data_IF_010521083104
#
_entry.id   IF_010521083104
#
_cell.length_a   1.000
_cell.length_b   1.000
_cell.length_c   1.000
_cell.angle_alpha   90.00
_cell.angle_beta   90.00
_cell.angle_gamma   90.00
#
_symmetry.space_group_name_H-M   'P 1'
#
loop_
_entity.id
_entity.type
_entity.pdbx_description
1 polymer ?
#
# COMPACT_ATOMS: atom_id res chain seq x y z
N UNK A 1 -33.87 -4.50 -3.12
CA UNK A 1 -32.83 -3.76 -2.50
C UNK A 1 -32.92 -3.54 -1.16
N UNK A 2 -32.07 -3.67 -0.17
CA UNK A 2 -31.71 -4.38 1.07
C UNK A 2 -30.80 -2.63 1.81
N UNK A 3 -31.68 -1.69 2.54
CA UNK A 3 -31.04 -0.55 2.88
C UNK A 3 -29.85 -0.70 4.26
N UNK A 4 -28.81 -0.26 4.28
CA UNK A 4 -28.10 -0.82 5.32
C UNK A 4 -27.00 0.34 5.53
N UNK A 5 -27.36 1.00 6.83
CA UNK A 5 -26.49 1.76 7.77
C UNK A 5 -24.90 1.16 7.83
N UNK A 6 -24.06 2.53 7.48
CA UNK A 6 -22.66 1.25 7.69
C UNK A 6 -22.14 1.55 9.23
N UNK A 7 -22.66 2.65 10.00
CA UNK A 7 -22.47 2.73 11.62
C UNK A 7 -23.51 0.88 12.24
N UNK A 8 -23.88 0.48 11.81
CA UNK A 8 -24.91 -0.58 12.16
C UNK A 8 -24.35 -1.94 11.58
N UNK A 9 -23.41 -1.76 10.61
CA UNK A 9 -22.26 -2.82 9.79
C UNK A 9 -21.37 -3.06 10.99
N UNK A 10 -20.60 -1.69 11.39
CA UNK A 10 -19.54 -1.84 12.17
C UNK A 10 -19.73 -2.23 13.39
N UNK A 11 -21.27 -2.04 13.92
CA UNK A 11 -21.30 -2.12 14.98
C UNK A 11 -21.68 -3.71 15.23
N UNK A 12 -22.69 -4.32 14.15
CA UNK A 12 -23.14 -5.57 14.37
C UNK A 12 -21.69 -6.59 13.85
N UNK A 13 -21.46 -6.42 12.58
CA UNK A 13 -20.07 -7.11 12.20
C UNK A 13 -18.87 -7.33 13.15
N UNK A 14 -18.41 -5.82 13.61
CA UNK A 14 -16.99 -6.02 14.13
C UNK A 14 -15.76 -5.17 12.77
N UNK A 15 -16.66 -5.12 11.78
CA UNK A 15 -15.36 -4.73 10.95
C UNK A 15 -15.51 -2.71 10.92
N UNK A 16 -14.43 -2.49 11.13
CA UNK A 16 -14.63 -0.95 11.60
C UNK A 16 -13.22 -0.14 10.68
N UNK A 17 -13.28 1.47 10.62
CA UNK A 17 -12.02 1.94 10.51
C UNK A 17 -10.84 1.79 11.46
N UNK A 18 -10.11 2.32 11.20
CA UNK A 18 -8.96 1.91 12.31
C UNK A 18 -7.74 3.27 12.09
N UNK A 19 -6.76 2.35 12.04
CA UNK A 19 -5.32 3.89 11.67
C UNK A 19 -5.67 4.10 10.08
N UNK A 20 -5.80 3.08 9.01
CA UNK A 20 -5.97 3.18 7.73
C UNK A 20 -6.85 1.64 7.35
N UNK A 21 -7.92 2.42 6.66
CA UNK A 21 -8.90 1.58 5.72
C UNK A 21 -9.83 0.26 6.99
N UNK A 22 -10.52 -0.04 6.30
CA UNK A 22 -11.95 -1.05 7.66
C UNK A 22 -11.26 -2.17 7.32
N UNK A 23 -11.26 -2.66 8.94
CA UNK A 23 -10.63 -4.19 8.45
C UNK A 23 -11.53 -4.74 9.51
N UNK A 24 -11.27 -6.28 9.89
CA UNK A 24 -12.20 -7.11 10.39
C UNK A 24 -11.80 -8.71 10.31
N UNK A 25 -12.41 -9.23 11.23
CA UNK A 25 -12.27 -10.79 10.82
C UNK A 25 -12.54 -11.43 9.33
N UNK A 26 -11.86 -12.19 8.22
CA UNK A 26 -12.68 -12.67 7.34
C UNK A 26 -13.84 -13.37 7.14
N UNK A 27 -14.51 -13.92 8.36
CA UNK A 27 -15.27 -14.37 8.88
C UNK A 27 -16.44 -13.01 8.56
N UNK A 28 -16.07 -11.97 9.43
CA UNK A 28 -17.52 -10.65 9.94
C UNK A 28 -17.54 -10.02 8.39
N UNK A 29 -16.29 -10.06 7.52
CA UNK A 29 -16.05 -9.40 6.03
C UNK A 29 -16.89 -10.16 5.05
N UNK A 30 -18.41 -10.30 5.25
CA UNK A 30 -19.22 -10.65 4.48
C UNK A 30 -19.28 -10.33 3.39
N UNK A 31 -19.85 -11.04 2.07
CA UNK A 31 -20.11 -10.23 0.94
C UNK A 31 -20.97 -8.88 0.69
N UNK A 32 -21.80 -9.11 2.03
CA UNK A 32 -22.78 -8.58 2.10
C UNK A 32 -22.24 -6.86 2.32
N UNK A 33 -20.93 -6.69 3.58
CA UNK A 33 -20.28 -5.88 4.51
C UNK A 33 -19.51 -5.42 3.37
N UNK A 34 -18.64 -6.18 2.89
CA UNK A 34 -17.98 -5.49 1.65
C UNK A 34 -18.34 -4.73 0.62
N UNK A 35 -19.66 -5.14 -0.09
CA UNK A 35 -20.50 -4.25 -0.86
C UNK A 35 -21.14 -3.43 -0.15
N UNK A 36 -21.45 -3.33 0.94
CA UNK A 36 -22.14 -2.30 1.77
C UNK A 36 -20.58 -0.86 1.98
N UNK A 37 -19.23 -1.19 2.03
CA UNK A 37 -18.38 -0.30 2.23
C UNK A 37 -18.03 0.15 0.65
N UNK A 38 -17.94 -0.62 -0.11
CA UNK A 38 -17.44 -0.04 -1.41
C UNK A 38 -18.33 0.63 -1.95
N UNK A 39 -20.03 0.51 -1.81
CA UNK A 39 -20.99 1.65 -2.03
C UNK A 39 -21.17 2.93 -1.36
N UNK A 40 -20.65 2.58 0.09
CA UNK A 40 -20.84 3.73 1.08
C UNK A 40 -19.70 4.78 0.29
N UNK A 41 -17.95 4.27 0.28
CA UNK A 41 -17.13 4.66 -0.35
C UNK A 41 -17.43 5.79 -1.72
N UNK A 42 -18.07 4.72 -2.25
CA UNK A 42 -18.10 5.45 -4.03
C UNK A 42 -19.56 6.67 -3.42
N UNK A 43 -20.62 6.42 -2.83
CA UNK A 43 -21.29 7.73 -2.48
C UNK A 43 -20.67 8.80 -2.04
N UNK A 44 -19.85 8.55 -1.07
CA UNK A 44 -18.96 9.93 -0.65
C UNK A 44 -17.74 10.55 -1.79
N UNK A 45 -17.17 9.85 -2.23
CA UNK A 45 -16.27 9.78 -3.22
C UNK A 45 -16.96 11.10 -4.47
N UNK A 46 -18.21 10.53 -4.34
CA UNK A 46 -19.07 11.35 -5.42
C UNK A 46 -19.37 12.76 -4.95
N UNK A 47 -19.00 13.34 -3.85
CA UNK A 47 -19.64 14.59 -3.07
C UNK A 47 -18.60 15.30 -3.89
N UNK A 48 -17.22 15.32 -3.94
CA UNK A 48 -15.79 16.08 -4.36
C UNK A 48 -16.11 15.27 -6.10
N UNK A 49 -15.68 13.78 -6.17
CA UNK A 49 -15.51 13.92 -7.82
C UNK A 49 -16.44 13.29 -8.88
N UNK A 50 -16.78 13.69 -10.25
CA UNK A 50 -17.38 12.91 -10.79
C UNK A 50 -16.73 11.81 -11.35
N UNK A 51 -17.21 10.69 -10.86
CA UNK A 51 -16.56 9.28 -11.12
C UNK A 51 -17.82 8.33 -11.82
N UNK A 52 -17.50 7.32 -13.09
CA UNK A 52 -18.39 6.42 -13.46
C UNK A 52 -17.19 5.30 -13.67
N UNK A 53 -15.84 5.42 -13.48
CA UNK A 53 -15.36 4.36 -12.88
C UNK A 53 -14.28 3.84 -11.68
N UNK A 54 -14.45 2.74 -11.33
CA UNK A 54 -13.15 2.80 -10.51
C UNK A 54 -11.96 1.73 -10.34
N UNK A 55 -10.91 1.76 -9.77
CA UNK A 55 -9.67 0.54 -9.96
C UNK A 55 -10.10 0.04 -8.44
N UNK A 56 -10.21 -1.48 -8.96
CA UNK A 56 -9.73 -2.05 -7.75
C UNK A 56 -8.65 -3.28 -7.56
N UNK A 57 -8.38 -3.50 -6.90
CA UNK A 57 -7.11 -4.22 -6.67
C UNK A 57 -7.24 -5.17 -5.71
N UNK A 58 -5.94 -6.22 -4.74
CA UNK A 58 -6.05 -7.04 -4.14
C UNK A 58 -4.74 -7.83 -3.57
N UNK A 59 -4.59 -7.58 -2.21
CA UNK A 59 -3.18 -8.58 -1.65
C UNK A 59 -3.70 -10.04 -2.12
N UNK A 60 -3.09 -11.18 -1.73
CA UNK A 60 -2.66 -12.58 -1.94
C UNK A 60 -3.15 -13.26 -1.12
N UNK A 61 -4.28 -12.91 0.10
CA UNK A 61 -4.91 -13.73 0.76
C UNK A 61 -6.22 -14.45 0.41
N UNK A 62 -6.08 -15.67 0.72
CA UNK A 62 -7.45 -16.61 0.29
C UNK A 62 -8.96 -15.80 0.42
N UNK A 63 -9.23 -15.38 1.27
CA UNK A 63 -10.32 -14.31 1.12
C UNK A 63 -10.50 -13.27 0.23
N UNK A 64 -9.02 -12.45 -0.15
CA UNK A 64 -9.36 -11.37 -1.29
C UNK A 64 -9.76 -11.88 -2.31
N UNK A 65 -9.93 -12.59 -2.95
CA UNK A 65 -10.94 -12.79 -4.52
C UNK A 65 -12.21 -12.67 -4.70
N UNK A 66 -12.41 -13.67 -3.10
CA UNK A 66 -14.03 -13.15 -2.63
C UNK A 66 -14.76 -11.78 -2.57
N UNK A 67 -13.87 -10.95 -1.62
CA UNK A 67 -13.95 -9.62 -1.17
C UNK A 67 -14.32 -8.59 -2.34
N UNK A 68 -13.09 -8.97 -3.25
CA UNK A 68 -12.80 -7.86 -4.38
C UNK A 68 -14.32 -8.27 -5.29
N UNK A 69 -14.34 -9.43 -5.44
CA UNK A 69 -15.71 -9.61 -6.45
C UNK A 69 -17.12 -9.20 -5.49
N UNK A 70 -17.19 -9.08 -4.45
CA UNK A 70 -18.23 -8.57 -3.79
C UNK A 70 -17.84 -7.55 -3.87
N UNK A 71 -17.46 -6.23 -3.93
CA UNK A 71 -16.88 -4.63 -3.81
C UNK A 71 -17.74 -4.44 -5.68
N UNK A 72 -17.05 -5.96 -6.48
CA UNK A 72 -16.98 -5.58 -7.97
C UNK A 72 -18.65 -5.22 -8.77
N UNK A 73 -18.90 -6.64 -7.91
CA UNK A 73 -20.46 -7.08 -8.21
C UNK A 73 -21.46 -5.82 -8.07
N UNK A 74 -21.62 -5.06 -6.62
CA UNK A 74 -22.02 -4.40 -5.86
C UNK A 74 -21.94 -2.77 -6.77
N UNK A 75 -20.51 -2.28 -7.02
CA UNK A 75 -20.66 -1.52 -7.83
C UNK A 75 -20.96 -1.74 -9.18
N UNK A 76 -20.69 -2.44 -9.85
CA UNK A 76 -21.17 -2.41 -11.45
C UNK A 76 -22.68 -3.11 -11.42
N UNK A 77 -23.59 -3.34 -10.84
CA UNK A 77 -25.32 -2.75 -9.96
C UNK A 77 -25.48 -1.38 -10.38
N UNK A 78 -24.62 -0.46 -10.17
CA UNK A 78 -24.58 0.69 -9.47
C UNK A 78 -24.33 1.40 -11.02
N UNK A 79 -23.66 1.06 -12.16
CA UNK A 79 -23.84 1.29 -13.24
C UNK A 79 -22.04 2.05 -13.40
N UNK A 80 -21.33 1.33 -12.08
CA UNK A 80 -20.12 2.09 -12.36
C UNK A 80 -18.83 0.48 -13.40
N UNK A 81 -18.44 1.25 -14.24
CA UNK A 81 -16.91 0.24 -14.62
C UNK A 81 -16.19 -0.06 -13.88
N UNK A 82 -15.88 -1.38 -13.54
CA UNK A 82 -14.31 -1.85 -12.67
C UNK A 82 -12.81 -2.18 -13.41
N UNK A 83 -12.56 -1.18 -13.25
CA UNK A 83 -10.67 -1.93 -13.87
C UNK A 83 -9.84 -2.73 -12.58
N UNK A 84 -10.97 -4.22 -13.04
CA UNK A 84 -9.77 -4.75 -11.81
C UNK A 84 -8.61 -4.96 -12.23
N UNK A 85 -8.00 -4.40 -11.41
CA UNK A 85 -6.32 -4.56 -11.64
C UNK A 85 -5.61 -6.08 -11.03
N UNK A 86 -5.94 -7.15 -10.76
CA UNK A 86 -6.19 -8.23 -9.81
C UNK A 86 -4.73 -8.17 -8.85
N UNK A 87 -3.91 -8.93 -8.55
CA UNK A 87 -3.19 -8.67 -7.41
C UNK A 87 -1.79 -7.96 -7.67
N UNK A 88 -2.14 -6.49 -6.68
CA UNK A 88 -0.44 -5.71 -7.49
C UNK A 88 -0.20 -4.83 -5.85
N UNK A 89 0.87 -4.42 -5.86
CA UNK A 89 1.11 -3.60 -4.94
C UNK A 89 -0.25 -2.49 -4.59
N UNK A 90 -0.19 -1.69 -3.35
CA UNK A 90 -1.31 -1.06 -2.92
C UNK A 90 -1.20 0.21 -3.36
N UNK A 91 0.75 0.83 -3.36
CA UNK A 91 0.96 1.65 -4.68
C UNK A 91 0.54 2.11 -5.62
N UNK A 92 0.65 0.57 -6.58
CA UNK A 92 0.54 0.44 -7.77
C UNK A 92 -0.99 0.85 -8.43
N UNK A 93 -1.83 0.05 -7.88
CA UNK A 93 -2.73 0.30 -7.83
C UNK A 93 -3.26 2.15 -7.79
N UNK A 94 -3.15 2.87 -6.52
CA UNK A 94 -2.99 4.13 -6.39
C UNK A 94 -2.45 4.80 -6.95
N UNK A 95 -0.98 4.94 -7.66
CA UNK A 95 -0.87 5.43 -9.06
C UNK A 95 -1.70 5.40 -10.12
N UNK A 96 -2.19 4.12 -10.43
CA UNK A 96 -3.00 3.91 -11.53
C UNK A 96 -4.60 5.07 -11.56
N UNK A 97 -4.47 4.82 -9.98
CA UNK A 97 -6.14 5.70 -9.82
C UNK A 97 -6.01 7.01 -10.06
N UNK A 98 -5.10 7.17 -9.73
CA UNK A 98 -4.80 9.07 -9.66
C UNK A 98 -4.13 8.84 -11.29
N UNK A 99 -3.47 8.60 -11.66
CA UNK A 99 -3.71 8.80 -13.53
C UNK A 99 -3.86 9.04 -14.07
N UNK A 100 -5.71 8.12 -13.96
CA UNK A 100 -6.50 8.32 -14.82
C UNK A 100 -7.99 9.14 -14.23
N UNK A 101 -7.25 9.77 -12.95
CA UNK A 101 -8.49 10.61 -12.20
C UNK A 101 -9.96 9.59 -11.72
N UNK A 102 -9.32 8.12 -11.38
CA UNK A 102 -10.22 7.76 -10.76
C UNK A 102 -10.39 7.11 -9.48
N UNK A 103 -11.42 6.85 -8.27
CA UNK A 103 -11.24 6.18 -7.17
C UNK A 103 -10.71 4.62 -7.62
N UNK A 104 -10.18 4.20 -6.21
CA UNK A 104 -9.61 3.12 -6.51
C UNK A 104 -10.21 2.45 -4.46
N UNK A 105 -10.24 0.83 -4.78
CA UNK A 105 -10.35 0.21 -3.88
C UNK A 105 -9.40 -1.50 -3.62
N UNK A 106 -8.07 -0.92 -2.63
CA UNK A 106 -7.54 -2.36 -2.50
C UNK A 106 -7.72 -3.08 -1.17
N UNK A 107 -8.13 -4.16 -1.65
CA UNK A 107 -8.96 -5.64 -0.76
C UNK A 107 -7.54 -5.80 0.27
N UNK A 108 -6.90 -5.46 1.33
CA UNK A 108 -5.68 -6.10 1.66
C UNK A 108 -5.63 -5.70 3.21
N UNK A 109 -5.30 -6.97 3.97
CA UNK A 109 -4.94 -6.50 5.74
C UNK A 109 -3.82 -5.76 6.27
N UNK A 110 -2.59 -5.92 5.04
CA UNK A 110 -1.50 -5.75 5.19
C UNK A 110 -0.72 -6.46 6.02
N UNK A 111 0.05 -6.07 6.93
CA UNK A 111 0.33 -6.94 7.80
C UNK A 111 -0.27 -7.65 8.85
N UNK A 112 -1.61 -7.46 8.86
CA UNK A 112 -2.41 -8.16 9.99
C UNK A 112 -2.31 -9.65 10.23
N UNK A 113 -2.83 -10.35 10.90
CA UNK A 113 -2.89 -11.78 10.95
C UNK A 113 -3.50 -12.31 9.64
N UNK A 114 -3.58 -13.93 9.25
CA UNK A 114 -4.57 -14.40 7.72
C UNK A 114 -5.94 -14.62 8.21
N UNK A 115 -6.36 -14.29 9.99
CA UNK A 115 -7.72 -14.51 9.97
C UNK A 115 -8.58 -13.06 10.02
N UNK A 116 -7.95 -12.08 9.72
CA UNK A 116 -8.02 -10.67 9.20
C UNK A 116 -8.13 -10.30 7.94
N UNK A 117 -8.41 -9.82 7.12
CA UNK A 117 -8.51 -8.67 6.03
C UNK A 117 -9.18 -7.45 6.25
N UNK A 118 -9.09 -6.54 4.83
CA UNK A 118 -9.69 -5.30 5.04
C UNK A 118 -9.99 -4.66 3.64
N UNK A 119 -10.11 -3.05 3.64
CA UNK A 119 -10.55 -2.52 2.61
C UNK A 119 -9.92 -1.79 2.59
N UNK A 120 -8.90 -0.64 1.81
CA UNK A 120 -8.18 0.60 1.96
C UNK A 120 -9.15 0.97 0.62
N UNK A 121 -9.54 2.63 0.51
CA UNK A 121 -9.78 3.55 -0.01
C UNK A 121 -8.96 4.46 -0.69
N UNK A 122 -8.86 5.07 -1.98
CA UNK A 122 -8.41 5.81 -2.27
C UNK A 122 -9.51 6.91 -3.16
N UNK A 123 -9.26 8.26 -3.09
CA UNK A 123 -10.26 9.18 -3.81
C UNK A 123 -9.11 9.30 -5.34
N UNK A 124 -9.32 10.13 -6.49
CA UNK A 124 -8.74 10.49 -7.60
C UNK A 124 -7.76 10.97 -7.33
N UNK A 125 -7.49 11.92 -5.75
CA UNK A 125 -6.46 12.85 -5.75
C UNK A 125 -5.64 12.00 -4.45
N UNK A 126 -6.01 10.81 -3.82
CA UNK A 126 -5.16 10.32 -3.12
C UNK A 126 -6.05 9.09 -2.21
N UNK A 127 -5.26 8.90 -0.77
CA UNK A 127 -5.73 8.56 0.31
C UNK A 127 -6.58 9.19 0.79
N UNK A 128 -7.94 8.12 1.29
CA UNK A 128 -9.18 8.74 1.89
C UNK A 128 -8.37 9.52 3.04
N UNK A 129 -9.54 10.70 3.36
CA UNK A 129 -8.96 11.62 4.70
C UNK A 129 -9.56 10.96 6.02
N UNK A 130 -9.48 11.28 7.39
CA UNK A 130 -10.22 11.06 8.35
C UNK A 130 -12.01 11.73 8.49
N UNK A 131 -11.95 13.15 7.54
CA UNK A 131 -13.36 13.32 7.51
C UNK A 131 -13.89 12.26 6.57
N UNK A 132 -12.98 11.75 5.20
CA UNK A 132 -14.19 10.88 4.34
C UNK A 132 -14.61 9.54 5.60
N UNK A 133 -13.38 8.70 6.06
CA UNK A 133 -13.91 8.02 7.25
C UNK A 133 -15.05 8.31 7.61
N UNK A 134 -15.24 9.23 8.52
CA UNK A 134 -16.40 9.47 9.31
C UNK A 134 -17.94 9.74 8.44
N UNK A 135 -17.61 10.48 6.71
CA UNK A 135 -18.50 10.31 6.26
C UNK A 135 -18.98 9.01 5.67
N UNK A 136 -17.92 7.97 5.17
CA UNK A 136 -18.48 6.77 4.80
C UNK A 136 -19.36 5.89 6.30
N UNK A 137 -18.46 5.84 7.44
CA UNK A 137 -19.14 5.05 8.27
C UNK A 137 -20.54 5.57 9.03
N UNK A 138 -21.12 6.69 8.37
CA UNK A 138 -22.76 7.57 8.56
C UNK A 138 -23.66 6.99 7.52
N UNK A 139 -22.62 6.58 6.20
CA UNK A 139 -23.53 6.46 4.78
C UNK A 139 -24.69 5.29 4.90
N UNK A 140 -25.53 5.70 4.16
CA UNK A 140 -26.75 4.97 3.66
C UNK A 140 -26.75 4.10 2.47
N UNK A 141 -27.15 2.96 2.10
CA UNK A 141 -26.80 2.38 0.81
C UNK A 141 -27.67 1.37 0.52
N UNK A 142 -27.92 1.20 -1.04
CA UNK A 142 -28.92 0.24 -0.75
C UNK A 142 -28.40 -1.18 -1.56
N UNK A 143 -28.07 -2.05 -1.17
CA UNK A 143 -27.20 -3.43 -1.79
C UNK A 143 -28.43 -4.27 -1.68
N UNK A 144 -27.96 -4.60 -3.62
CA UNK A 144 -28.61 -5.84 -4.61
C UNK A 144 -28.17 -7.11 -4.42
N UNK A 145 -28.27 -8.29 -4.97
CA UNK A 145 -27.71 -8.99 -4.59
C UNK A 145 -26.78 -9.99 -5.69
N UNK A 146 -25.64 -9.19 -4.82
CA UNK A 146 -24.17 -9.80 -5.34
C UNK A 146 -23.87 -10.70 -6.11
N UNK A 147 -23.77 -10.51 -7.29
CA UNK A 147 -23.65 -12.16 -8.22
C UNK A 147 -22.61 -11.60 -9.68
N UNK A 148 -21.94 -12.52 -9.83
CA UNK A 148 -21.00 -12.41 -11.08
C UNK A 148 -19.66 -12.71 -10.99
N UNK A 149 -18.92 -12.50 -12.00
CA UNK A 149 -17.36 -13.20 -11.80
C UNK A 149 -16.41 -11.87 -12.17
N UNK A 150 -15.79 -11.87 -11.69
CA UNK A 150 -14.52 -10.99 -11.96
C UNK A 150 -14.29 -10.64 -13.18
N UNK A 151 -14.11 -9.06 -13.67
CA UNK A 151 -13.59 -8.59 -15.11
C UNK A 151 -11.94 -9.48 -15.05
N UNK A 152 -11.61 -9.17 -16.53
CA UNK A 152 -10.25 -9.89 -16.93
C UNK A 152 -9.09 -8.70 -16.40
N UNK A 153 -8.35 -9.21 -15.56
CA UNK A 153 -7.28 -8.47 -15.13
C UNK A 153 -6.59 -6.92 -16.38
N UNK A 154 -6.92 -6.25 -15.59
CA UNK A 154 -5.80 -4.71 -16.00
C UNK A 154 -4.56 -4.90 -16.10
N UNK A 155 -3.63 -4.98 -16.64
CA UNK A 155 -2.20 -5.21 -16.12
C UNK A 155 -1.75 -3.86 -16.39
N UNK A 156 -2.55 -2.80 -17.20
CA UNK A 156 -1.26 -1.27 -17.26
C UNK A 156 -1.21 -0.65 -16.29
N UNK A 157 -1.75 -0.96 -14.72
CA UNK A 157 -2.01 -0.90 -13.34
C UNK A 157 -0.25 -0.96 -13.16
N UNK A 158 -0.26 -2.43 -13.40
CA UNK A 158 1.33 -3.06 -12.68
C UNK A 158 2.45 -2.95 -13.68
N UNK A 159 2.48 -2.84 -15.16
CA UNK A 159 3.20 -1.93 -16.01
C UNK A 159 3.84 -0.70 -15.77
N UNK A 160 2.09 0.14 -15.37
CA UNK A 160 2.78 1.77 -15.30
C UNK A 160 3.69 1.67 -14.00
N UNK A 161 3.35 0.87 -12.76
CA UNK A 161 4.43 1.01 -11.49
C UNK A 161 5.55 0.71 -11.86
N UNK A 162 5.88 -0.35 -13.04
CA UNK A 162 7.33 -0.96 -13.08
C UNK A 162 8.25 0.58 -14.07
N UNK A 163 6.84 0.84 -14.86
CA UNK A 163 7.80 2.05 -15.83
C UNK A 163 8.32 3.30 -14.87
N UNK A 164 7.52 3.73 -13.99
CA UNK A 164 7.57 4.65 -13.11
C UNK A 164 9.27 4.60 -12.67
N UNK A 165 9.89 3.29 -11.82
CA UNK A 165 11.13 2.65 -11.52
C UNK A 165 11.97 3.25 -12.44
N UNK A 166 11.71 2.21 -13.11
CA UNK A 166 12.71 1.98 -14.86
C UNK A 166 13.20 3.24 -15.28
N UNK A 167 11.94 4.23 -15.83
CA UNK A 167 12.40 5.45 -16.33
C UNK A 167 12.63 7.03 -15.17
N UNK A 168 13.05 6.50 -14.08
CA UNK A 168 13.08 7.37 -13.13
C UNK A 168 14.82 7.25 -13.37
N UNK A 169 15.48 5.50 -13.00
CA UNK A 169 16.55 5.40 -12.95
C UNK A 169 17.18 5.41 -14.45
N UNK A 170 18.66 5.55 -14.09
CA UNK A 170 19.48 5.75 -15.46
C UNK A 170 19.76 4.44 -15.72
N UNK A 171 19.53 4.32 -17.23
CA UNK A 171 19.64 2.62 -17.61
C UNK A 171 20.79 1.93 -16.87
N UNK A 172 20.86 0.60 -16.68
CA UNK A 172 21.59 -0.39 -15.50
C UNK A 172 22.12 0.51 -14.54
N UNK A 173 21.42 1.31 -13.90
CA UNK A 173 21.13 1.50 -12.19
C UNK A 173 22.28 0.56 -11.60
N UNK A 174 22.13 -0.25 -11.28
CA UNK A 174 22.24 -1.75 -10.29
C UNK A 174 23.53 -2.66 -10.83
N UNK A 175 23.81 -2.03 -12.46
CA UNK A 175 24.96 -2.97 -13.23
C UNK A 175 26.02 -3.46 -11.57
N UNK A 176 25.97 -4.81 -11.96
CA UNK A 176 27.60 -5.13 -10.97
C UNK A 176 26.85 -5.23 -9.36
N UNK A 177 25.53 -5.41 -9.41
CA UNK A 177 25.40 -5.97 -7.97
C UNK A 177 24.06 -7.01 -8.15
N UNK A 178 24.48 -7.93 -7.30
CA UNK A 178 23.40 -9.06 -7.23
C UNK A 178 22.75 -9.00 -6.05
N UNK A 179 20.91 -9.19 -6.23
CA UNK A 179 20.17 -8.66 -5.04
C UNK A 179 19.41 -10.28 -4.94
N UNK A 180 19.24 -10.10 -3.75
CA UNK A 180 18.04 -11.45 -3.57
C UNK A 180 16.55 -10.74 -3.55
N UNK A 181 15.70 -10.85 -4.01
CA UNK A 181 14.80 -10.99 -3.21
C UNK A 181 13.76 -11.60 -2.65
N UNK A 182 13.52 -11.20 -1.38
CA UNK A 182 12.60 -12.29 -0.65
C UNK A 182 11.26 -12.20 -1.03
N UNK A 183 10.33 -13.26 -1.75
CA UNK A 183 9.37 -13.16 -2.23
C UNK A 183 8.25 -13.44 -1.67
N UNK A 184 8.39 -14.50 -0.97
CA UNK A 184 7.67 -14.97 0.18
C UNK A 184 5.78 -15.21 -0.59
N UNK A 185 4.89 -14.07 0.34
CA UNK A 185 3.63 -14.19 -0.73
C UNK A 185 3.25 -12.27 -0.98
N UNK A 186 4.50 -11.39 -1.00
CA UNK A 186 4.36 -10.20 -1.56
C UNK A 186 3.92 -10.03 -2.91
N UNK A 187 2.94 -8.99 -3.18
CA UNK A 187 2.04 -8.91 -4.23
C UNK A 187 2.95 -8.19 -5.47
N UNK A 188 4.34 -7.51 -4.34
CA UNK A 188 5.01 -6.85 -5.34
C UNK A 188 6.57 -7.96 -5.68
N UNK A 189 6.14 -9.05 -5.36
CA UNK A 189 7.16 -10.28 -5.96
C UNK A 189 8.01 -10.36 -7.17
N UNK A 190 6.78 -10.36 -8.47
CA UNK A 190 7.28 -10.26 -9.30
C UNK A 190 7.66 -8.68 -10.25
N UNK A 191 6.92 -7.65 -9.88
CA UNK A 191 6.88 -6.20 -9.92
C UNK A 191 9.00 -5.97 -9.71
N UNK A 192 9.11 -6.25 -8.69
CA UNK A 192 10.39 -6.09 -8.12
C UNK A 192 11.48 -6.92 -8.74
N UNK A 193 11.11 -8.22 -8.70
CA UNK A 193 12.48 -8.48 -9.89
C UNK A 193 12.75 -7.94 -11.40
N UNK A 194 11.48 -7.70 -12.31
CA UNK A 194 11.40 -6.71 -13.16
C UNK A 194 11.99 -5.50 -13.10
N UNK A 195 12.00 -4.49 -11.86
CA UNK A 195 12.42 -3.48 -11.92
C UNK A 195 13.89 -3.82 -11.81
N UNK A 196 14.49 -4.87 -10.74
CA UNK A 196 15.91 -4.50 -10.50
C UNK A 196 16.14 -5.50 -11.85
N UNK A 197 16.02 -6.23 -12.13
CA UNK A 197 16.97 -7.04 -13.66
C UNK A 197 16.82 -5.82 -14.43
N UNK A 198 15.42 -5.26 -14.56
CA UNK A 198 15.72 -3.82 -16.12
C UNK A 198 16.45 -3.03 -15.56
N UNK A 199 16.75 -2.45 -14.06
CA UNK A 199 18.09 -1.63 -14.12
C UNK A 199 19.19 -2.12 -13.75
N UNK A 200 19.40 -3.83 -14.43
CA UNK A 200 20.86 -4.41 -14.39
C UNK A 200 21.31 -4.91 -13.67
N UNK A 201 20.56 -5.18 -12.32
CA UNK A 201 21.16 -6.21 -11.25
C UNK A 201 21.02 -7.78 -11.66
N UNK A 202 21.74 -8.50 -10.74
CA UNK A 202 21.75 -9.58 -11.23
C UNK A 202 20.75 -10.07 -10.19
N UNK A 203 19.15 -10.78 -10.13
CA UNK A 203 18.72 -10.66 -9.30
C UNK A 203 18.32 -12.38 -8.82
N UNK A 204 18.51 -12.63 -7.38
CA UNK A 204 17.79 -14.19 -7.21
C UNK A 204 17.03 -14.38 -6.44
N UNK A 205 15.85 -14.96 -6.88
CA UNK A 205 14.59 -15.31 -5.97
C UNK A 205 14.79 -16.11 -4.87
N UNK A 206 14.23 -15.93 -3.72
CA UNK A 206 14.15 -16.17 -2.47
C UNK A 206 12.45 -16.26 -2.04
N UNK A 207 12.62 -17.84 -1.27
CA UNK A 207 11.76 -17.93 -0.13
C UNK A 207 10.05 -17.91 -0.66
N UNK A 208 10.35 -17.95 -1.94
CA UNK A 208 8.58 -18.32 -2.72
C UNK A 208 7.81 -19.03 -1.93
N UNK A 209 6.46 -18.53 -2.24
CA UNK A 209 5.54 -19.53 -1.27
C UNK A 209 3.89 -18.89 -1.89
N UNK A 210 2.93 -20.28 -1.78
CA UNK A 210 1.41 -19.52 -2.48
C UNK A 210 0.71 -19.65 -1.40
N UNK A 211 1.32 -19.60 0.01
CA UNK A 211 0.58 -19.84 1.33
C UNK A 211 0.48 -18.38 1.58
N UNK A 212 0.24 -17.52 2.21
CA UNK A 212 0.22 -15.99 2.60
C UNK A 212 1.01 -15.64 4.04
N UNK A 213 2.37 -15.50 3.94
CA UNK A 213 3.08 -14.92 4.78
C UNK A 213 2.70 -13.15 5.34
N UNK A 214 1.89 -13.32 6.65
CA UNK A 214 2.30 -11.74 7.35
C UNK A 214 3.51 -10.98 7.69
N UNK A 215 4.25 -10.53 6.85
CA UNK A 215 5.76 -9.76 7.02
C UNK A 215 4.80 -8.82 8.18
N UNK A 216 5.33 -8.50 9.58
CA UNK A 216 5.33 -7.45 10.02
C UNK A 216 6.63 -6.25 10.07
N UNK A 217 7.18 -5.27 9.43
CA UNK A 217 7.99 -4.80 9.04
C UNK A 217 8.63 -3.90 10.76
N UNK A 218 7.67 -3.61 11.04
CA UNK A 218 8.24 -2.73 12.63
C UNK A 218 8.64 -4.44 13.47
N UNK A 219 8.24 -5.69 13.16
CA UNK A 219 8.49 -6.64 14.46
C UNK A 219 8.63 -7.67 13.23
N UNK A 220 10.30 -8.18 12.52
CA UNK A 220 10.03 -8.81 11.95
C UNK A 220 10.45 -10.11 12.38
N UNK A 221 9.83 -11.34 12.14
CA UNK A 221 10.34 -12.76 13.01
C UNK A 221 11.47 -12.75 12.77
N UNK A 222 12.07 -13.28 13.99
CA UNK A 222 12.84 -14.28 14.21
C UNK A 222 13.90 -15.35 13.01
N UNK A 223 12.31 -16.51 12.39
CA UNK A 223 12.50 -17.26 11.74
C UNK A 223 13.17 -16.31 10.33
N UNK A 224 13.16 -14.78 9.99
CA UNK A 224 12.53 -14.23 8.99
C UNK A 224 14.08 -13.45 9.46
N UNK A 225 14.54 -13.30 10.42
CA UNK A 225 16.06 -12.63 10.67
C UNK A 225 17.38 -13.95 10.56
N UNK A 226 17.12 -14.75 10.98
CA UNK A 226 17.67 -15.90 10.55
C UNK A 226 17.81 -16.81 9.24
N UNK A 227 16.84 -16.13 8.45
CA UNK A 227 16.63 -16.29 6.60
C UNK A 227 17.68 -15.28 6.37
N UNK A 228 17.48 -14.14 6.40
CA UNK A 228 18.31 -13.24 6.04
C UNK A 228 20.35 -13.46 5.88
N UNK A 229 20.54 -13.66 7.19
CA UNK A 229 21.66 -13.84 7.12
C UNK A 229 22.21 -15.23 6.53
N UNK A 230 21.76 -16.20 6.59
CA UNK A 230 21.62 -17.91 5.88
C UNK A 230 21.96 -17.02 4.39
N UNK A 231 21.51 -16.52 3.67
CA UNK A 231 21.23 -16.10 2.49
C UNK A 231 22.23 -15.54 1.78
N UNK A 232 22.65 -14.18 2.83
CA UNK A 232 24.10 -13.45 2.60
C UNK A 232 25.09 -14.10 2.62
N UNK A 233 25.13 -15.13 3.31
CA UNK A 233 26.44 -16.20 3.59
C UNK A 233 26.36 -16.81 2.62
N UNK A 234 25.47 -17.71 2.30
CA UNK A 234 25.43 -18.38 1.32
C UNK A 234 25.43 -17.67 -0.37
N UNK A 235 24.68 -16.58 -0.75
CA UNK A 235 24.88 -16.39 -1.84
C UNK A 235 25.81 -15.17 -2.38
N UNK A 236 26.29 -14.43 -0.99
CA UNK A 236 26.96 -12.94 -1.52
C UNK A 236 26.32 -11.88 -1.68
N UNK A 237 25.05 -11.64 -1.41
CA UNK A 237 24.15 -10.85 -2.11
C UNK A 237 24.75 -8.91 -1.35
N UNK A 238 25.16 -8.10 -1.86
CA UNK A 238 25.38 -6.53 -1.85
C UNK A 238 23.83 -6.56 -0.80
N UNK A 239 22.35 -6.65 -0.99
CA UNK A 239 21.32 -6.54 -0.20
C UNK A 239 20.24 -7.95 -0.34
N UNK A 240 19.59 -7.75 0.29
CA UNK A 240 18.13 -8.58 0.35
C UNK A 240 17.11 -7.50 0.49
N UNK A 241 16.17 -7.90 -0.84
CA UNK A 241 15.00 -7.14 -0.80
C UNK A 241 13.81 -7.69 -0.92
N UNK A 242 12.33 -7.03 -0.05
CA UNK A 242 11.30 -7.72 0.46
C UNK A 242 10.68 -6.46 0.20
N UNK A 243 9.03 -6.75 0.63
CA UNK A 243 7.99 -5.88 1.04
C UNK A 243 7.26 -6.57 1.94
N UNK A 244 6.20 -5.99 2.13
CA UNK A 244 4.98 -6.88 3.46
C UNK A 244 4.37 -6.96 2.58
N UNK A 245 3.00 -7.86 2.74
CA UNK A 245 1.96 -8.36 2.01
C UNK A 245 1.53 -8.00 0.84
N UNK A 246 1.11 -6.47 1.05
CA UNK A 246 0.32 -5.69 0.23
C UNK A 246 1.71 -4.91 -0.74
N UNK A 247 2.48 -4.84 -0.10
CA UNK A 247 4.01 -4.12 -1.23
C UNK A 247 3.49 -2.47 -0.69
N UNK A 248 3.33 -2.19 0.57
CA UNK A 248 2.90 -0.66 0.88
C UNK A 248 3.98 -0.48 1.87
N UNK A 249 4.87 -0.83 2.57
CA UNK A 249 6.04 -1.53 3.39
C UNK A 249 7.47 -2.26 2.63
N UNK A 250 8.79 -1.13 2.73
CA UNK A 250 9.72 -2.18 2.59
C UNK A 250 10.73 -3.15 3.40
N UNK A 251 11.00 -4.39 2.81
CA UNK A 251 11.84 -4.78 3.97
C UNK A 251 12.88 -5.13 3.10
N UNK A 252 14.12 -4.46 4.10
CA UNK A 252 15.65 -4.69 3.23
C UNK A 252 16.95 -4.71 3.92
N UNK A 253 16.98 -5.83 3.84
CA UNK A 253 18.60 -6.42 4.67
C UNK A 253 20.22 -5.44 3.87
N UNK A 254 21.21 -5.24 4.92
CA UNK A 254 22.34 -5.18 4.04
C UNK A 254 23.15 -6.58 3.90
N UNK A 255 24.52 -5.99 3.52
CA UNK A 255 25.22 -6.94 2.55
C UNK A 255 25.22 -8.03 3.78
N UNK A 256 25.26 -8.24 4.85
CA UNK A 256 25.64 -9.31 6.11
C UNK A 256 24.31 -10.00 6.36
N UNK A 257 22.71 -9.27 5.54
CA UNK A 257 21.65 -10.12 5.40
C UNK A 257 20.88 -9.69 7.10
N UNK A 258 21.84 -8.74 7.25
CA UNK A 258 20.74 -7.70 8.83
C UNK A 258 19.74 -6.87 8.40
N UNK A 259 18.51 -6.95 8.86
CA UNK A 259 17.38 -6.24 8.48
C UNK A 259 17.45 -4.87 9.22
N UNK A 260 17.65 -3.75 7.75
CA UNK A 260 17.66 -2.56 8.66
C UNK A 260 15.61 -1.83 8.42
N UNK A 261 15.73 -1.37 10.29
CA UNK A 261 14.52 -0.80 10.09
C UNK A 261 14.11 0.52 9.24
N UNK A 262 12.79 0.21 9.44
CA UNK A 262 11.76 0.95 7.83
C UNK A 262 12.71 2.80 8.18
N UNK A 263 12.57 3.17 9.26
CA UNK A 263 12.87 4.50 9.81
C UNK A 263 14.73 5.24 9.17
N UNK A 264 15.56 3.94 9.11
CA UNK A 264 16.71 3.94 8.82
C UNK A 264 16.88 3.87 7.42
N UNK A 265 15.82 3.04 6.44
CA UNK A 265 15.05 3.08 5.00
C UNK A 265 15.13 4.28 4.52
N UNK A 266 13.99 5.02 5.38
CA UNK A 266 13.54 5.93 4.99
C UNK A 266 14.13 7.45 4.72
N UNK A 267 15.15 7.32 5.93
CA UNK A 267 16.16 8.32 6.32
C UNK A 267 16.98 8.46 5.05
N UNK A 268 17.60 7.38 4.36
CA UNK A 268 18.52 6.82 3.43
C UNK A 268 17.73 7.42 2.03
N UNK A 269 16.56 7.00 1.88
CA UNK A 269 15.69 7.62 0.86
C UNK A 269 15.77 9.21 0.43
N UNK A 270 15.26 9.71 1.64
CA UNK A 270 15.03 10.69 1.78
C UNK A 270 16.65 11.54 1.32
N UNK A 271 17.41 11.33 1.74
CA UNK A 271 18.83 11.69 1.50
C UNK A 271 19.05 11.61 -0.09
N UNK A 272 18.55 10.47 -0.76
CA UNK A 272 19.11 10.23 -1.34
C UNK A 272 18.49 11.65 -2.84
N UNK A 273 16.83 11.46 -2.64
CA UNK A 273 16.04 12.30 -3.37
C UNK A 273 16.38 14.06 -2.85
N UNK A 274 17.29 14.08 -1.58
CA UNK A 274 17.68 15.63 -1.45
C UNK A 274 16.37 16.22 -1.13
N UNK A 275 15.43 15.68 -0.17
CA UNK A 275 14.58 16.38 0.74
C UNK A 275 14.61 17.27 1.07
N UNK A 276 14.46 18.82 1.56
CA UNK A 276 14.29 19.52 2.30
C UNK A 276 13.39 19.67 3.70
N UNK A 277 12.19 18.90 3.75
CA UNK A 277 11.31 18.89 4.70
C UNK A 277 11.01 17.19 4.64
N UNK A 278 10.62 17.09 6.03
CA UNK A 278 10.93 15.50 6.22
C UNK A 278 9.09 15.99 7.10
N UNK A 279 8.53 14.47 7.23
CA UNK A 279 7.55 14.27 8.21
C UNK A 279 7.44 12.99 8.60
N UNK A 280 7.62 12.67 9.98
CA UNK A 280 7.62 11.79 10.38
C UNK A 280 6.60 11.07 11.59
N UNK A 281 5.93 9.99 12.15
CA UNK A 281 5.51 9.94 13.04
C UNK A 281 6.86 10.11 14.39
N UNK A 282 5.91 10.28 15.60
CA UNK A 282 6.92 9.78 16.93
C UNK A 282 7.12 8.96 16.76
N UNK A 283 7.23 7.76 16.74
CA UNK A 283 7.71 6.51 16.76
C UNK A 283 9.26 6.31 15.54
N UNK A 284 9.43 7.10 14.39
CA UNK A 284 10.74 6.97 14.07
C UNK A 284 11.94 7.64 15.09
N UNK A 285 13.12 7.05 14.56
CA UNK A 285 14.37 7.66 15.29
C UNK A 285 14.26 9.04 15.28
N UNK A 286 15.42 9.55 16.60
CA UNK A 286 15.51 10.62 16.75
C UNK A 286 16.92 11.56 15.68
N UNK A 287 17.29 10.23 15.29
CA UNK A 287 18.64 10.31 14.03
C UNK A 287 18.04 11.44 13.40
N UNK A 288 16.74 11.33 12.86
CA UNK A 288 16.17 11.95 11.68
C UNK A 288 16.89 13.71 11.57
N UNK A 289 16.62 14.05 13.18
CA UNK A 289 16.67 15.70 13.40
C UNK A 289 18.34 16.02 13.69
N UNK A 290 18.72 14.78 14.38
CA UNK A 290 20.29 15.15 14.48
C UNK A 290 21.65 15.06 13.32
N UNK A 291 20.93 14.34 12.55
CA UNK A 291 21.54 14.22 10.98
C UNK A 291 22.11 15.37 10.44
N UNK A 292 20.81 16.43 10.65
CA UNK A 292 21.49 18.11 9.79
C UNK A 292 21.14 18.46 8.80
N UNK A 293 20.25 17.42 8.06
CA UNK A 293 19.94 16.74 6.64
C UNK A 293 18.81 18.16 5.73
N UNK A 294 17.96 18.07 7.62
CA UNK A 294 16.28 18.68 6.66
C UNK A 294 16.43 19.98 7.53
N UNK A 295 15.94 21.25 6.45
CA UNK A 295 15.51 22.28 7.03
C UNK A 295 13.88 22.25 8.57
N UNK A 296 13.16 21.30 8.08
CA UNK A 296 12.20 20.90 9.04
C UNK A 296 11.77 19.43 8.75
N UNK A 297 11.63 19.29 10.19
CA UNK A 297 11.48 17.51 10.40
C UNK A 297 9.79 17.89 11.68
N UNK A 298 8.86 17.50 10.70
CA UNK A 298 7.58 17.56 11.65
C UNK A 298 7.28 16.13 12.19
N UNK A 299 6.92 16.05 13.60
CA UNK A 299 6.67 15.30 14.15
C UNK A 299 5.13 14.74 14.27
N UNK A 300 4.17 13.60 13.96
CA UNK A 300 2.81 13.50 13.66
C UNK A 300 3.04 12.09 14.59
N UNK A 301 1.19 11.92 14.51
CA UNK A 301 0.18 10.63 15.28
C UNK A 301 1.20 9.39 14.31
N UNK A 302 0.84 8.38 14.81
CA UNK A 302 1.72 7.38 13.97
C UNK A 302 0.20 6.84 12.95
N UNK A 303 0.44 6.69 11.57
CA UNK A 303 -0.69 6.06 10.77
C UNK A 303 -0.51 7.25 9.50
N UNK A 304 -0.62 7.19 8.23
CA UNK A 304 -0.16 7.50 7.04
C UNK A 304 -0.92 8.69 6.89
N UNK A 305 -2.44 8.70 7.39
CA UNK A 305 -3.11 10.09 6.88
C UNK A 305 -2.51 11.33 7.87
N UNK A 306 -2.17 11.35 8.99
CA UNK A 306 -1.42 12.28 9.72
C UNK A 306 -0.18 12.85 9.29
N UNK A 307 0.81 11.78 8.79
CA UNK A 307 1.57 12.04 7.80
C UNK A 307 1.51 12.52 6.67
N UNK A 308 0.62 12.88 6.17
CA UNK A 308 -0.10 13.37 4.51
C UNK A 308 -0.54 14.53 5.08
N UNK A 309 -1.19 14.98 6.52
CA UNK A 309 -1.70 16.39 6.69
C UNK A 309 -0.71 17.08 7.07
N UNK A 310 0.31 16.27 7.23
CA UNK A 310 1.73 17.39 8.05
C UNK A 310 2.10 17.85 6.77
N UNK A 311 2.36 16.84 5.89
CA UNK A 311 2.83 17.03 4.28
C UNK A 311 2.77 18.18 3.87
N UNK A 312 1.02 18.14 3.86
CA UNK A 312 0.21 19.39 3.47
C UNK A 312 0.54 20.57 4.11
N UNK A 313 0.64 20.11 5.57
CA UNK A 313 0.83 21.50 6.65
C UNK A 313 2.04 22.42 5.90
N UNK A 314 3.03 21.77 5.41
CA UNK A 314 4.83 22.31 5.23
C UNK A 314 4.68 22.60 4.12
N UNK A 315 3.63 22.18 2.26
CA UNK A 315 3.82 22.66 1.67
C UNK A 315 3.89 23.96 2.15
N UNK A 316 4.41 24.95 0.72
CA UNK A 316 4.38 26.11 1.41
C UNK A 316 4.19 27.00 -0.24
N UNK A 317 3.71 25.77 -1.09
CA UNK A 317 4.22 25.90 -3.19
C UNK A 317 5.04 26.59 -3.14
N UNK A 318 6.70 26.71 -2.83
CA UNK A 318 7.76 27.53 -3.14
C UNK A 318 8.79 26.22 -3.66
N UNK A 319 8.24 25.15 -4.24
CA UNK A 319 9.20 24.18 -4.77
C UNK A 319 9.89 23.30 -3.76
N UNK A 320 9.18 23.14 -1.91
CA UNK A 320 10.13 22.69 -1.18
C UNK A 320 10.37 21.44 -1.81
N UNK A 321 10.68 20.40 -1.14
CA UNK A 321 11.14 19.15 -1.38
C UNK A 321 10.24 18.20 -0.54
N UNK A 322 9.52 18.05 -0.32
CA UNK A 322 8.47 17.17 1.31
C UNK A 322 8.58 15.78 0.96
N UNK A 323 9.22 15.26 1.61
CA UNK A 323 8.71 13.75 1.90
C UNK A 323 7.98 13.37 3.54
N UNK A 324 7.32 11.91 3.31
CA UNK A 324 7.07 11.75 4.74
C UNK A 324 7.67 10.38 4.54
N UNK A 325 7.59 9.64 5.74
CA UNK A 325 7.81 8.03 6.00
C UNK A 325 7.46 7.68 7.38
N UNK A 326 7.73 6.28 7.56
CA UNK A 326 6.91 6.07 8.82
C UNK A 326 8.06 4.75 9.35
N UNK A 327 8.12 4.09 10.51
CA UNK A 327 9.55 3.39 11.23
C UNK A 327 8.62 2.11 10.75
N UNK A 328 7.38 1.38 9.77
CA UNK A 328 7.95 0.50 9.06
C UNK A 328 7.83 0.74 7.81
N UNK A 329 8.43 1.38 7.37
CA UNK A 329 9.12 1.92 6.33
C UNK A 329 8.80 2.45 5.13
N UNK A 330 7.50 2.38 5.02
CA UNK A 330 6.56 3.15 3.95
C UNK A 330 7.26 4.52 3.88
N UNK A 331 7.13 4.78 2.26
CA UNK A 331 7.36 6.43 2.08
C UNK A 331 6.93 6.94 1.14
N UNK A 332 6.29 8.55 1.47
CA UNK A 332 5.33 8.96 0.68
C UNK A 332 6.35 10.28 0.08
N UNK A 333 6.26 10.53 -1.20
CA UNK A 333 6.94 11.41 -2.07
C UNK A 333 5.60 12.35 -2.27
N UNK A 334 6.31 13.88 -1.38
CA UNK A 334 5.00 14.69 -1.65
C UNK A 334 5.59 16.04 -2.77
N UNK A 335 5.56 17.17 -2.59
CA UNK A 335 6.32 18.21 -3.72
C UNK A 335 7.35 18.03 -4.05
N UNK A 336 8.00 18.85 -5.19
CA UNK A 336 9.05 19.43 -5.67
C UNK A 336 9.85 18.32 -6.01
N UNK A 337 9.97 17.61 -6.66
CA UNK A 337 10.39 16.06 -7.14
C UNK A 337 10.28 16.02 -8.70
#
# INVERSE_FOLDING_TARGET
>A
MKTIKICDVMTNSGVAFGTSGARGLVSQMTDEVCAAYALAFLSVVRLAFSTTRIALGMDLRPSSPRIVNACTQALREHGIEVDFCGALPTPALALYAQSECIPAIMVTGSHIPFDRNGIKFYRPDGEITKADEAAISTAVVEINRVRGDLPEINHVATDQFIRRYLDFFPPRHFAGLHLGIYEHSSVARDALHRILEGLGARVTSLGRTEEFVPIDTEAVAEADILRGKAWAEEYHFDAIISTDGDGDRPLISDETGAWLRGDMVGLICASYLKADKVVVPVSCNTAIELCGMFSTVLRTRIGSPYVIAGMQELDSGNDDKIVGFEANGGFLVGSGF
#
